data_IF_704967908191
#
_entry.id   IF_704967908191
#
_cell.length_a   1.000
_cell.length_b   1.000
_cell.length_c   1.000
_cell.angle_alpha   90.00
_cell.angle_beta   90.00
_cell.angle_gamma   90.00
#
_symmetry.space_group_name_H-M   'P 1'
#
loop_
_entity.id
_entity.type
_entity.pdbx_description
1 polymer ?
#
# COMPACT_ATOMS: atom_id res chain seq x y z
N UNK A 1 10.82 18.69 -70.79
CA UNK A 1 9.74 18.85 -71.74
C UNK A 1 9.88 17.75 -72.46
N UNK A 2 8.44 17.17 -72.75
CA UNK A 2 7.84 16.40 -74.11
C UNK A 2 8.62 14.91 -73.85
N UNK A 3 7.86 14.05 -74.45
CA UNK A 3 6.28 14.11 -74.40
C UNK A 3 5.68 12.47 -74.57
N UNK A 4 4.73 12.22 -74.36
CA UNK A 4 3.06 11.21 -74.60
C UNK A 4 3.96 10.17 -75.42
N UNK A 5 3.13 8.94 -74.45
CA UNK A 5 2.48 7.53 -75.40
C UNK A 5 2.71 6.72 -76.34
N UNK A 6 1.64 6.27 -76.58
CA UNK A 6 1.65 4.83 -77.13
C UNK A 6 2.43 3.92 -77.77
N UNK A 7 2.30 2.66 -77.38
CA UNK A 7 1.67 1.21 -78.04
C UNK A 7 2.58 0.38 -78.54
N UNK A 8 2.03 -0.63 -78.43
CA UNK A 8 1.07 -1.60 -78.70
C UNK A 8 1.44 -3.28 -78.51
N UNK A 9 0.21 -3.73 -78.24
CA UNK A 9 0.50 -5.17 -77.26
C UNK A 9 0.95 -6.07 -78.66
N UNK A 10 1.57 -7.35 -78.19
CA UNK A 10 0.67 -9.03 -78.16
C UNK A 10 1.89 -9.55 -78.10
N UNK A 11 0.75 -10.95 -77.18
CA UNK A 11 1.03 -11.86 -77.35
C UNK A 11 0.43 -12.98 -76.31
N UNK A 12 -0.50 -13.14 -77.24
CA UNK A 12 -1.35 -14.65 -76.60
C UNK A 12 -0.45 -15.81 -75.80
N UNK A 13 -0.74 -16.18 -74.59
CA UNK A 13 -1.42 -17.53 -74.58
C UNK A 13 -2.13 -18.38 -73.84
N UNK A 14 -2.83 -18.89 -73.72
CA UNK A 14 -3.41 -20.38 -73.07
C UNK A 14 -4.57 -19.95 -71.37
N UNK A 15 -5.55 -20.34 -72.15
CA UNK A 15 -6.82 -20.73 -70.95
C UNK A 15 -6.75 -22.17 -71.15
N UNK A 16 -6.33 -22.67 -68.98
CA UNK A 16 -6.80 -23.85 -68.74
C UNK A 16 -7.67 -23.25 -67.45
N UNK A 17 -8.94 -23.39 -67.41
CA UNK A 17 -9.94 -24.44 -67.28
C UNK A 17 -9.15 -24.91 -65.43
N UNK A 18 -10.16 -24.46 -64.26
CA UNK A 18 -10.97 -25.07 -63.59
C UNK A 18 -12.04 -24.40 -62.99
N UNK A 19 -13.13 -24.83 -62.68
CA UNK A 19 -14.24 -24.47 -61.69
C UNK A 19 -14.07 -24.87 -60.57
N UNK A 20 -14.51 -24.02 -59.33
CA UNK A 20 -14.60 -24.56 -58.29
C UNK A 20 -14.95 -23.44 -57.54
N UNK A 21 -16.70 -23.04 -57.31
CA UNK A 21 -17.45 -22.43 -56.22
C UNK A 21 -17.28 -23.36 -55.15
N UNK A 22 -16.16 -23.30 -53.88
CA UNK A 22 -16.83 -23.59 -52.70
C UNK A 22 -15.91 -22.51 -51.64
N UNK A 23 -17.07 -21.91 -50.89
CA UNK A 23 -16.83 -21.71 -49.52
C UNK A 23 -15.85 -20.98 -49.02
N UNK A 24 -15.76 -19.87 -48.92
CA UNK A 24 -15.07 -18.91 -47.48
C UNK A 24 -15.39 -19.58 -46.27
N UNK A 25 -14.62 -20.45 -45.86
CA UNK A 25 -15.03 -21.14 -44.70
C UNK A 25 -13.45 -20.01 -43.75
N UNK A 26 -14.30 -18.88 -42.98
CA UNK A 26 -13.15 -18.45 -41.84
C UNK A 26 -12.72 -20.05 -40.67
N UNK A 27 -11.83 -20.24 -40.81
CA UNK A 27 -10.84 -20.70 -39.85
C UNK A 27 -11.29 -20.48 -38.85
N UNK A 28 -12.51 -21.00 -37.87
CA UNK A 28 -12.89 -20.86 -36.54
C UNK A 28 -11.20 -21.90 -36.18
N UNK A 29 -10.56 -21.65 -35.69
CA UNK A 29 -9.31 -22.18 -35.06
C UNK A 29 -9.76 -21.64 -33.11
N UNK A 30 -10.48 -22.50 -33.10
CA UNK A 30 -10.83 -22.73 -31.67
C UNK A 30 -9.81 -22.64 -30.76
N UNK A 31 -8.44 -21.82 -30.68
CA UNK A 31 -7.52 -21.90 -29.68
C UNK A 31 -7.83 -21.21 -28.55
N UNK A 32 -8.14 -22.62 -28.15
CA UNK A 32 -8.69 -22.89 -26.20
C UNK A 32 -7.43 -22.21 -25.43
N UNK A 33 -7.39 -20.89 -25.51
CA UNK A 33 -6.32 -20.26 -24.66
C UNK A 33 -7.14 -20.58 -23.42
N UNK A 34 -7.10 -21.96 -22.84
CA UNK A 34 -6.61 -21.40 -21.03
C UNK A 34 -6.51 -20.32 -20.40
N UNK A 35 -7.20 -19.63 -20.45
CA UNK A 35 -6.86 -18.12 -19.64
C UNK A 35 -6.21 -18.59 -18.33
N UNK A 36 -4.61 -18.52 -18.27
CA UNK A 36 -4.02 -18.77 -17.20
C UNK A 36 -4.68 -17.65 -16.25
N UNK A 37 -5.19 -18.57 -15.14
CA UNK A 37 -5.40 -18.03 -13.90
C UNK A 37 -4.30 -16.83 -13.16
N UNK A 38 -3.66 -16.06 -13.45
CA UNK A 38 -3.06 -14.76 -13.30
C UNK A 38 -3.85 -13.65 -13.78
N UNK A 39 -5.03 -13.86 -13.81
CA UNK A 39 -5.49 -11.91 -13.81
C UNK A 39 -5.29 -11.55 -12.77
N UNK A 40 -4.02 -11.20 -12.60
CA UNK A 40 -3.26 -10.43 -11.16
C UNK A 40 -4.75 -9.70 -10.67
N UNK A 41 -5.33 -10.43 -9.35
CA UNK A 41 -6.04 -9.75 -8.50
C UNK A 41 -5.19 -8.46 -7.76
N UNK A 42 -5.32 -7.09 -8.63
CA UNK A 42 -4.63 -6.17 -8.49
C UNK A 42 -5.94 -5.15 -7.51
N UNK A 43 -7.10 -5.76 -7.18
CA UNK A 43 -8.09 -5.52 -6.49
C UNK A 43 -8.03 -5.97 -5.26
N UNK A 44 -6.87 -5.72 -4.81
CA UNK A 44 -6.97 -5.81 -3.05
C UNK A 44 -6.22 -4.30 -2.92
N UNK A 45 -6.07 -3.27 -3.53
CA UNK A 45 -5.35 -1.91 -2.95
C UNK A 45 -6.94 -1.01 -3.14
N UNK A 46 -7.88 -1.27 -2.51
CA UNK A 46 -8.85 -0.72 -2.01
C UNK A 46 -8.74 -1.36 -0.24
N UNK A 47 -7.41 -0.90 0.17
CA UNK A 47 -6.99 -0.27 1.93
C UNK A 47 -8.24 0.71 1.74
N UNK A 48 -9.15 0.84 2.73
CA UNK A 48 -9.78 1.78 3.33
C UNK A 48 -8.69 2.77 3.65
N UNK A 49 -9.07 4.24 3.69
CA UNK A 49 -8.38 4.77 4.47
C UNK A 49 -7.79 4.87 5.80
N UNK A 50 -6.78 4.17 6.34
CA UNK A 50 -6.17 3.65 7.34
C UNK A 50 -6.16 4.80 8.48
N UNK A 51 -7.08 4.58 9.44
CA UNK A 51 -7.81 5.35 10.33
C UNK A 51 -7.29 4.59 11.41
N UNK A 52 -6.29 4.61 12.16
CA UNK A 52 -5.55 3.93 13.43
C UNK A 52 -6.84 3.59 14.22
N UNK A 53 -7.60 2.98 14.63
CA UNK A 53 -8.47 3.32 15.84
C UNK A 53 -7.70 3.07 17.12
N UNK A 54 -8.26 4.04 17.63
CA UNK A 54 -7.63 4.78 19.23
C UNK A 54 -7.41 3.55 19.68
N UNK A 55 -8.01 1.97 19.52
CA UNK A 55 -7.45 0.86 20.59
C UNK A 55 -6.41 0.43 19.52
N UNK A 56 -6.02 0.75 18.41
CA UNK A 56 -4.41 0.21 18.10
C UNK A 56 -3.42 0.60 18.39
N UNK A 57 -3.47 2.48 18.30
CA UNK A 57 -2.65 3.31 19.29
C UNK A 57 -2.89 2.93 20.34
N UNK A 58 -3.37 2.96 21.20
CA UNK A 58 -3.68 2.16 22.83
C UNK A 58 -2.88 0.77 22.96
N UNK A 59 -3.06 0.21 22.19
CA UNK A 59 -2.71 -1.39 21.73
C UNK A 59 -0.70 -0.92 21.98
N UNK A 60 -0.35 -0.32 21.03
CA UNK A 60 1.00 -0.18 20.08
C UNK A 60 1.97 0.60 21.76
N UNK A 61 0.95 1.71 22.06
CA UNK A 61 1.60 2.64 23.83
C UNK A 61 1.94 1.61 24.35
N UNK A 62 1.10 0.93 24.37
CA UNK A 62 1.35 0.05 26.09
C UNK A 62 1.94 -0.78 25.75
N UNK A 63 1.88 -1.70 24.43
CA UNK A 63 3.44 -2.43 24.59
C UNK A 63 4.83 -1.45 24.46
N UNK A 64 5.31 -0.52 23.95
CA UNK A 64 6.43 0.18 23.83
C UNK A 64 6.60 0.27 25.36
N UNK A 65 5.52 0.69 25.92
CA UNK A 65 5.75 1.04 27.62
C UNK A 65 6.29 0.12 28.50
N UNK A 66 5.36 -1.31 28.14
CA UNK A 66 5.63 -2.66 28.30
C UNK A 66 7.50 -3.22 28.46
N UNK A 67 7.61 -2.88 27.10
CA UNK A 67 8.82 -3.01 26.57
C UNK A 67 10.25 -2.27 27.39
N UNK A 68 9.88 -1.33 27.57
CA UNK A 68 10.84 -0.67 28.55
C UNK A 68 11.33 -1.01 29.90
N UNK A 69 12.55 -1.07 30.01
CA UNK A 69 13.38 -2.08 30.81
C UNK A 69 13.24 -1.44 32.23
N UNK A 70 12.77 -0.17 32.55
CA UNK A 70 12.64 0.17 33.98
C UNK A 70 11.00 -0.42 34.13
N UNK A 71 10.51 -0.18 33.60
CA UNK A 71 8.86 -0.58 34.06
C UNK A 71 8.34 -1.62 33.71
N UNK A 72 7.58 -2.20 35.30
CA UNK A 72 7.14 -3.49 34.90
C UNK A 72 5.98 -3.83 34.59
N UNK A 73 5.36 -4.88 33.50
CA UNK A 73 4.59 -4.74 32.31
C UNK A 73 3.30 -4.54 33.07
N UNK A 74 3.36 -5.55 34.72
CA UNK A 74 2.07 -5.71 35.37
C UNK A 74 1.24 -4.11 35.52
N UNK A 75 2.35 -3.47 36.17
CA UNK A 75 1.88 -2.14 36.24
C UNK A 75 1.58 -0.86 35.17
N UNK A 76 1.54 -1.47 34.24
CA UNK A 76 1.61 -0.67 32.78
C UNK A 76 -0.60 -0.72 32.61
N UNK A 77 -1.00 0.36 33.05
CA UNK A 77 -2.38 0.56 32.55
C UNK A 77 -2.58 1.81 31.75
N UNK A 78 -3.50 1.96 30.75
CA UNK A 78 -4.16 3.37 30.01
C UNK A 78 -4.00 4.66 30.53
N UNK A 79 -4.06 4.34 32.14
CA UNK A 79 -4.23 5.62 32.78
C UNK A 79 -2.83 5.88 33.66
N UNK A 80 -2.00 5.03 33.77
CA UNK A 80 -0.52 5.28 34.41
C UNK A 80 0.16 6.47 34.09
N UNK A 81 0.55 6.73 35.13
CA UNK A 81 1.38 8.20 35.02
C UNK A 81 2.90 7.50 34.99
N UNK A 82 3.63 7.92 33.81
CA UNK A 82 5.19 7.61 34.10
C UNK A 82 6.10 7.78 35.51
N UNK A 83 5.72 8.74 35.88
CA UNK A 83 6.84 9.38 37.13
C UNK A 83 6.07 8.73 38.35
N UNK A 84 4.84 8.87 38.57
CA UNK A 84 4.09 8.63 40.05
C UNK A 84 4.24 7.49 40.15
N UNK A 85 3.21 6.51 39.01
CA UNK A 85 3.42 5.20 39.01
C UNK A 85 4.02 4.08 38.70
N UNK A 86 4.71 4.77 37.12
CA UNK A 86 5.62 3.82 37.14
C UNK A 86 7.51 3.87 37.77
N UNK A 87 7.19 5.09 38.36
CA UNK A 87 8.70 5.56 38.58
C UNK A 87 9.71 5.82 37.82
N UNK A 88 9.23 6.24 36.43
CA UNK A 88 10.66 6.64 35.86
C UNK A 88 10.70 8.13 36.42
N UNK A 89 12.30 8.27 35.93
CA UNK A 89 13.06 9.50 35.86
C UNK A 89 12.46 10.79 34.85
N UNK A 90 13.11 11.78 34.92
CA UNK A 90 12.93 13.11 33.65
C UNK A 90 13.45 12.62 32.35
N UNK A 91 14.77 11.88 32.59
CA UNK A 91 15.68 11.09 31.16
C UNK A 91 15.09 10.06 31.20
N UNK A 92 14.31 9.45 32.02
CA UNK A 92 13.40 7.99 30.93
C UNK A 92 12.44 8.19 30.16
N UNK A 93 11.26 9.25 30.59
CA UNK A 93 10.30 9.94 30.08
C UNK A 93 10.76 10.53 28.38
N UNK A 94 12.38 11.01 28.44
CA UNK A 94 12.52 11.57 27.17
C UNK A 94 12.89 10.19 25.83
N UNK A 95 13.89 9.43 26.64
CA UNK A 95 14.01 7.58 26.20
C UNK A 95 12.35 7.21 25.72
N UNK A 96 11.64 7.35 26.53
CA UNK A 96 10.15 6.64 26.21
C UNK A 96 9.52 7.24 25.08
N UNK A 97 10.01 8.56 24.90
CA UNK A 97 8.95 9.62 23.96
C UNK A 97 9.57 9.34 22.74
N UNK A 98 10.64 9.55 22.91
CA UNK A 98 12.06 8.91 21.61
C UNK A 98 11.11 7.64 20.65
N UNK A 99 10.80 6.19 21.63
CA UNK A 99 10.76 5.51 21.42
C UNK A 99 9.43 5.51 20.85
N UNK A 100 8.49 6.49 21.01
CA UNK A 100 7.01 6.64 20.86
C UNK A 100 7.12 7.29 19.49
N UNK A 101 8.65 8.19 18.99
CA UNK A 101 8.64 9.10 17.84
C UNK A 101 9.03 7.61 16.79
N UNK A 102 10.21 6.83 16.89
CA UNK A 102 10.29 5.70 16.36
C UNK A 102 9.02 5.18 15.72
N UNK A 103 8.31 4.37 16.85
CA UNK A 103 7.18 3.53 16.46
C UNK A 103 6.38 3.92 15.54
N UNK A 104 5.75 5.29 16.06
CA UNK A 104 4.71 5.56 15.19
C UNK A 104 5.11 6.78 13.52
N UNK A 105 7.14 6.76 13.62
CA UNK A 105 7.47 7.51 12.45
C UNK A 105 6.79 9.16 12.74
N UNK A 106 6.81 9.78 13.89
CA UNK A 106 6.16 10.93 14.39
C UNK A 106 7.32 11.86 14.50
N UNK A 107 7.18 13.34 14.64
CA UNK A 107 8.22 14.00 15.38
C UNK A 107 7.40 14.50 16.42
N UNK A 108 7.15 14.71 18.37
CA UNK A 108 6.77 15.37 19.12
C UNK A 108 7.77 16.44 19.36
N UNK A 109 7.48 17.64 19.45
CA UNK A 109 8.27 18.57 19.98
C UNK A 109 8.68 18.56 21.66
N UNK A 110 9.58 19.12 21.81
CA UNK A 110 9.90 18.85 23.20
C UNK A 110 8.20 19.61 24.10
N UNK A 111 8.09 20.73 23.70
CA UNK A 111 6.96 21.72 24.26
C UNK A 111 5.72 21.11 24.79
N UNK A 112 5.26 19.65 23.46
CA UNK A 112 3.99 18.76 23.53
C UNK A 112 4.58 17.48 24.86
N UNK A 113 5.75 17.31 24.20
CA UNK A 113 6.51 15.87 25.21
C UNK A 113 6.82 16.20 26.76
N UNK A 114 6.86 17.37 26.98
CA UNK A 114 6.88 17.85 28.36
C UNK A 114 4.99 17.60 29.07
N UNK A 115 4.13 17.63 28.00
CA UNK A 115 2.39 18.02 28.84
C UNK A 115 2.16 16.28 28.93
N UNK A 116 2.91 15.07 27.98
CA UNK A 116 3.09 13.79 27.96
C UNK A 116 3.11 13.30 29.34
N UNK A 117 2.27 13.29 30.69
CA UNK A 117 2.44 12.50 31.85
C UNK A 117 2.36 11.43 31.73
N UNK A 118 1.41 10.89 31.35
CA UNK A 118 0.39 9.61 31.42
C UNK A 118 0.42 8.69 30.12
N UNK A 119 0.27 6.95 30.24
CA UNK A 119 -0.32 6.56 28.95
C UNK A 119 -1.15 7.12 28.29
N UNK A 120 -2.16 7.32 29.01
CA UNK A 120 -3.80 7.98 28.28
C UNK A 120 -3.18 9.19 27.70
N UNK A 121 -2.39 10.44 27.89
CA UNK A 121 -1.63 11.74 27.43
C UNK A 121 -1.38 11.24 26.02
N UNK A 122 -0.46 10.32 25.75
CA UNK A 122 0.57 9.68 24.99
C UNK A 122 -0.49 8.99 24.02
N UNK A 123 -1.59 8.50 24.06
CA UNK A 123 -1.99 7.59 23.58
C UNK A 123 -3.51 8.70 22.86
N UNK A 124 -3.60 9.84 23.21
CA UNK A 124 -4.87 10.53 22.83
C UNK A 124 -3.62 11.66 21.75
N UNK A 125 -2.50 11.97 22.38
CA UNK A 125 -2.02 12.47 21.38
C UNK A 125 -1.33 11.66 20.40
N UNK A 126 -0.74 10.80 20.30
CA UNK A 126 -0.34 9.65 19.49
C UNK A 126 -2.51 9.33 18.41
N UNK A 127 -3.32 9.58 19.27
CA UNK A 127 -4.43 9.25 18.18
C UNK A 127 -4.41 10.73 17.25
N UNK A 128 -4.49 11.57 18.12
CA UNK A 128 -4.88 12.96 16.98
C UNK A 128 -3.66 13.20 16.03
N UNK A 129 -2.23 12.88 15.87
CA UNK A 129 -1.42 13.08 14.84
C UNK A 129 -1.05 11.96 13.91
N UNK A 130 -1.40 10.88 14.55
CA UNK A 130 -1.32 9.45 13.67
C UNK A 130 -2.20 9.52 13.13
N UNK A 131 -2.74 10.09 11.90
CA UNK A 131 -3.42 10.20 10.71
C UNK A 131 -2.82 9.54 9.22
N UNK A 132 -2.04 8.64 9.75
CA UNK A 132 -0.48 8.45 8.75
C UNK A 132 0.13 7.02 9.04
N UNK A 133 -0.48 6.09 8.11
CA UNK A 133 -0.27 5.06 7.71
C UNK A 133 1.17 4.24 7.85
#
# INVERSE_FOLDING_TARGET
>A
MAFRALGSALARHVSRTNAASTAWRPSVVAASHKASANQAMWRSFAAEPGYLDKEDVTGRVLEVVRKFEKVQPEKVSAASHFVNDLGLDSLDTVELVMAFEDEFAIEIPDADAEKILSCGDAVEYLASNTHAK
#
